data_IF_472302463879
#
_entry.id   IF_472302463879
#
_cell.length_a   1.000
_cell.length_b   1.000
_cell.length_c   1.000
_cell.angle_alpha   90.00
_cell.angle_beta   90.00
_cell.angle_gamma   90.00
#
_symmetry.space_group_name_H-M   'P 1'
#
loop_
_entity.id
_entity.type
_entity.pdbx_description
1 polymer ?
#
# COMPACT_ATOMS: atom_id res chain seq x y z
N UNK A 1 -18.72 13.47 6.78
CA UNK A 1 -18.56 12.03 6.71
C UNK A 1 -18.14 11.10 5.93
N UNK A 2 -18.45 11.10 4.44
CA UNK A 2 -18.31 10.63 3.28
C UNK A 2 -16.74 11.04 2.74
N UNK A 3 -16.66 12.61 2.51
CA UNK A 3 -15.00 13.10 2.21
C UNK A 3 -13.99 12.85 3.44
N UNK A 4 -13.96 11.57 4.46
CA UNK A 4 -13.31 11.44 4.87
C UNK A 4 -13.23 10.14 4.94
N UNK A 5 -14.22 9.33 4.66
CA UNK A 5 -14.07 7.76 4.41
C UNK A 5 -13.35 7.49 3.10
N UNK A 6 -13.78 8.13 2.16
CA UNK A 6 -12.70 8.86 0.64
C UNK A 6 -11.65 8.97 0.99
N UNK A 7 -11.02 9.95 1.64
CA UNK A 7 -9.72 10.23 2.07
C UNK A 7 -8.62 9.10 3.23
N UNK A 8 -10.09 8.21 3.71
CA UNK A 8 -9.58 7.30 4.31
C UNK A 8 -9.10 6.17 3.46
N UNK A 9 -9.81 6.08 2.99
CA UNK A 9 -9.53 4.75 1.70
C UNK A 9 -8.32 5.17 0.70
N UNK A 10 -8.09 6.45 0.43
CA UNK A 10 -6.79 7.26 -0.30
C UNK A 10 -5.82 6.95 0.85
N UNK A 11 -5.77 6.76 1.91
CA UNK A 11 -4.68 6.96 2.81
C UNK A 11 -3.98 5.61 2.98
N UNK A 12 -4.61 4.72 1.99
CA UNK A 12 -4.09 3.00 1.85
C UNK A 12 -3.86 2.95 0.31
N UNK A 13 -3.55 3.93 -0.44
CA UNK A 13 -2.87 3.87 -1.97
C UNK A 13 -1.13 3.60 -1.15
N UNK A 14 -0.59 3.78 0.02
CA UNK A 14 0.89 3.69 0.09
C UNK A 14 1.08 2.25 0.27
N UNK A 15 0.72 1.52 0.00
CA UNK A 15 0.79 0.22 0.74
C UNK A 15 2.73 -0.46 -0.88
N UNK A 16 2.89 -1.95 0.07
CA UNK A 16 3.63 -2.36 -0.72
C UNK A 16 5.13 -2.01 -0.23
N UNK A 17 5.48 -0.77 0.89
CA UNK A 17 6.60 -0.95 1.18
C UNK A 17 7.59 -2.02 1.98
N UNK A 18 6.65 -3.46 2.41
CA UNK A 18 7.35 -4.43 3.00
C UNK A 18 7.64 -5.56 2.21
N UNK A 19 7.66 -5.13 0.68
CA UNK A 19 8.62 -6.21 -0.01
C UNK A 19 9.69 -6.28 0.38
N UNK A 20 10.44 -5.74 0.58
CA UNK A 20 11.90 -6.05 1.09
C UNK A 20 11.99 -6.73 2.78
N UNK A 21 11.03 -6.93 3.20
CA UNK A 21 10.72 -8.34 4.62
C UNK A 21 11.34 -9.78 3.75
N UNK A 22 10.52 -9.62 2.61
CA UNK A 22 10.34 -10.97 1.83
C UNK A 22 12.04 -11.37 1.45
N UNK A 23 13.02 -10.30 1.60
CA UNK A 23 14.47 -10.59 0.83
C UNK A 23 15.23 -11.52 1.98
N UNK A 24 14.76 -12.07 3.10
CA UNK A 24 15.57 -12.21 4.04
C UNK A 24 16.45 -13.24 4.11
N UNK A 25 16.73 -14.05 2.70
CA UNK A 25 17.47 -14.83 2.36
C UNK A 25 18.87 -14.31 1.77
N UNK A 26 18.66 -13.29 1.40
CA UNK A 26 19.49 -12.28 0.17
C UNK A 26 19.50 -11.00 0.80
N UNK A 27 19.69 -10.77 2.43
CA UNK A 27 20.21 -9.80 3.19
C UNK A 27 19.29 -9.17 4.48
N UNK A 28 20.68 -8.54 5.31
CA UNK A 28 20.39 -8.50 6.71
C UNK A 28 18.89 -7.72 7.03
N UNK A 29 18.50 -8.16 8.27
CA UNK A 29 17.47 -7.59 9.13
C UNK A 29 17.68 -5.92 9.22
N UNK A 30 18.56 -5.46 9.23
CA UNK A 30 18.94 -4.19 9.23
C UNK A 30 18.92 -3.00 7.81
N UNK A 31 19.60 -4.07 7.05
CA UNK A 31 19.41 -2.87 5.34
C UNK A 31 18.15 -3.28 4.75
N UNK A 32 17.27 -4.64 5.26
CA UNK A 32 15.88 -4.53 5.15
C UNK A 32 15.00 -3.28 5.46
N UNK A 33 15.35 -3.14 6.65
CA UNK A 33 14.22 -2.03 7.44
C UNK A 33 14.90 -0.72 6.69
N UNK A 34 16.07 -0.22 6.67
CA UNK A 34 16.79 0.82 5.98
C UNK A 34 16.02 0.97 4.97
N UNK A 35 15.82 0.28 4.05
CA UNK A 35 15.39 0.21 2.71
C UNK A 35 14.11 0.67 2.69
N UNK A 36 13.14 -0.01 3.44
CA UNK A 36 11.66 0.01 3.79
C UNK A 36 11.32 1.76 3.93
N UNK A 37 12.32 2.06 5.05
CA UNK A 37 12.08 3.50 5.99
C UNK A 37 12.55 4.30 4.61
N UNK A 38 13.59 4.48 3.70
CA UNK A 38 14.09 5.20 2.67
C UNK A 38 13.17 5.24 1.66
N UNK A 39 12.49 3.83 1.15
CA UNK A 39 11.50 4.00 0.21
C UNK A 39 9.98 4.74 0.52
N UNK A 40 9.63 4.64 1.86
CA UNK A 40 8.09 5.66 2.51
C UNK A 40 8.69 6.86 2.44
N UNK A 41 9.93 7.51 2.53
CA UNK A 41 10.57 8.48 2.84
C UNK A 41 10.39 9.26 0.93
N UNK A 42 11.16 8.49 0.18
CA UNK A 42 11.14 8.94 -1.07
C UNK A 42 9.84 8.69 -1.78
N UNK A 43 8.82 7.73 -1.80
CA UNK A 43 7.92 7.76 -2.18
C UNK A 43 6.58 8.93 -1.67
N UNK A 44 6.95 9.31 -0.02
CA UNK A 44 6.04 10.58 0.19
C UNK A 44 6.63 11.93 -0.19
N UNK A 45 7.83 12.34 -0.70
CA UNK A 45 8.63 13.13 -0.85
C UNK A 45 7.70 13.97 -2.59
N UNK A 46 7.91 12.36 -3.25
CA UNK A 46 7.37 12.18 -4.40
C UNK A 46 6.00 12.37 -4.38
N UNK A 47 5.12 11.67 -3.74
CA UNK A 47 3.63 12.81 -3.69
C UNK A 47 3.53 13.41 -3.36
N UNK A 48 4.29 14.16 -2.20
CA UNK A 48 3.61 15.42 -2.12
C UNK A 48 4.17 16.55 -2.97
N UNK A 49 5.32 16.44 -4.02
CA UNK A 49 5.58 17.13 -5.16
C UNK A 49 4.64 16.92 -5.87
N UNK A 50 4.04 16.05 -6.29
CA UNK A 50 3.15 15.84 -7.36
C UNK A 50 1.39 16.56 -7.11
N UNK A 51 1.48 16.60 -6.11
CA UNK A 51 0.10 17.16 -5.50
C UNK A 51 -0.13 18.58 -5.26
N UNK A 52 0.90 19.22 -4.96
CA UNK A 52 1.57 21.05 -5.12
C UNK A 52 1.91 21.03 -6.04
N UNK A 53 2.26 20.35 -7.15
CA UNK A 53 2.53 20.78 -8.75
C UNK A 53 1.48 20.55 -9.43
N UNK A 54 0.55 19.76 -9.29
CA UNK A 54 -0.72 19.45 -10.01
C UNK A 54 -1.50 20.21 -9.41
N UNK A 55 -1.46 20.84 -8.35
CA UNK A 55 -2.96 21.89 -7.83
C UNK A 55 -3.19 22.88 -8.78
N UNK A 56 -2.47 23.90 -8.87
CA UNK A 56 -2.79 25.20 -9.76
C UNK A 56 -3.58 24.18 -10.96
N UNK A 57 -2.97 23.29 -11.59
CA UNK A 57 -4.00 22.92 -12.59
C UNK A 57 -5.03 22.50 -12.52
N UNK A 58 -5.37 21.94 -11.13
CA UNK A 58 -6.58 21.26 -10.56
C UNK A 58 -7.55 22.31 -10.14
N UNK A 59 -7.14 23.46 -10.12
CA UNK A 59 -7.82 24.79 -9.75
C UNK A 59 -8.15 25.03 -10.33
N UNK A 60 -8.05 25.35 -12.10
CA UNK A 60 -8.57 25.69 -13.16
C UNK A 60 -9.41 24.56 -14.34
N UNK A 61 -9.65 23.56 -13.12
CA UNK A 61 -10.23 22.35 -13.79
C UNK A 61 -11.85 22.88 -13.32
N UNK A 62 -12.80 22.90 -14.51
CA UNK A 62 -14.10 23.48 -14.31
C UNK A 62 -14.86 22.14 -14.51
N UNK A 63 -14.31 21.02 -15.32
CA UNK A 63 -14.98 19.98 -15.62
C UNK A 63 -15.26 19.01 -14.61
N UNK A 64 -16.30 18.10 -15.25
CA UNK A 64 -16.24 16.51 -15.05
C UNK A 64 -15.10 16.27 -14.20
N UNK A 65 -15.06 15.72 -13.13
CA UNK A 65 -13.57 15.03 -12.45
C UNK A 65 -13.97 13.75 -12.89
N UNK A 66 -13.40 12.89 -13.66
CA UNK A 66 -13.43 11.68 -14.38
C UNK A 66 -12.29 10.83 -14.52
N UNK A 67 -11.62 9.77 -14.44
CA UNK A 67 -10.82 8.55 -13.96
C UNK A 67 -9.27 9.66 -14.91
N UNK A 68 -9.66 9.65 -16.23
CA UNK A 68 -8.40 10.80 -16.87
C UNK A 68 -8.69 11.56 -17.04
N UNK A 69 -9.18 12.85 -16.19
CA UNK A 69 -9.28 14.33 -16.05
C UNK A 69 -7.56 14.42 -16.25
N UNK A 70 -6.73 13.55 -15.29
CA UNK A 70 -5.31 14.44 -15.11
C UNK A 70 -4.65 14.37 -16.23
N UNK A 71 -4.71 13.03 -16.83
CA UNK A 71 -3.96 13.06 -18.35
C UNK A 71 -4.38 13.99 -18.74
N UNK A 72 -5.82 14.34 -19.28
CA UNK A 72 -6.17 15.67 -20.09
C UNK A 72 -5.96 16.64 -20.34
N UNK A 73 -5.60 16.90 -18.39
CA UNK A 73 -5.07 18.23 -18.14
C UNK A 73 -3.87 18.50 -18.31
N UNK A 74 -2.65 16.84 -18.04
CA UNK A 74 -1.72 17.18 -18.28
C UNK A 74 -1.42 17.31 -19.95
N UNK A 75 -1.92 17.26 -20.60
CA UNK A 75 -2.13 17.51 -22.32
C UNK A 75 -1.91 19.07 -22.29
N UNK A 76 -2.73 19.90 -21.60
CA UNK A 76 -2.66 21.59 -21.66
C UNK A 76 -1.30 21.89 -21.37
N UNK A 77 -0.36 21.38 -20.12
CA UNK A 77 0.99 21.61 -19.85
C UNK A 77 2.00 20.86 -21.25
N UNK A 78 1.94 19.65 -22.08
CA UNK A 78 2.84 19.43 -22.47
C UNK A 78 2.00 18.53 -24.02
N UNK A 79 1.98 18.64 -25.20
CA UNK A 79 1.06 17.51 -25.90
C UNK A 79 1.80 15.90 -25.53
N UNK A 80 3.08 15.44 -25.35
CA UNK A 80 3.61 14.31 -25.17
C UNK A 80 3.45 14.20 -23.52
N UNK A 81 3.11 14.75 -22.51
CA UNK A 81 2.55 14.25 -21.73
C UNK A 81 1.74 13.31 -21.19
N UNK A 82 0.70 13.20 -21.53
CA UNK A 82 -0.35 11.94 -21.61
C UNK A 82 -0.23 10.78 -22.25
N UNK A 83 0.78 10.81 -23.40
CA UNK A 83 1.38 9.67 -23.42
C UNK A 83 2.46 8.83 -22.46
N UNK A 84 3.49 9.77 -22.18
CA UNK A 84 4.47 9.08 -21.01
C UNK A 84 3.64 8.56 -20.04
N UNK A 85 2.83 9.64 -19.48
CA UNK A 85 2.18 9.15 -18.54
C UNK A 85 1.34 7.41 -18.41
N UNK A 86 0.74 7.63 -19.74
CA UNK A 86 -0.22 5.94 -20.20
C UNK A 86 0.89 5.32 -19.95
N UNK A 87 2.46 5.29 -20.63
CA UNK A 87 3.21 5.05 -20.49
C UNK A 87 4.03 4.30 -18.95
N UNK A 88 4.21 5.48 -17.99
CA UNK A 88 4.72 5.25 -17.09
C UNK A 88 3.43 4.96 -16.32
N UNK A 89 2.58 4.74 -16.26
CA UNK A 89 1.09 4.02 -15.33
C UNK A 89 0.86 2.51 -15.67
N UNK A 90 1.14 1.89 -17.25
CA UNK A 90 1.53 0.90 -17.37
C UNK A 90 2.87 -0.01 -16.97
N UNK A 91 3.68 0.87 -17.41
CA UNK A 91 5.11 -0.01 -16.49
C UNK A 91 5.49 0.01 -15.06
N UNK A 92 4.48 0.91 -14.57
CA UNK A 92 4.33 0.94 -13.10
C UNK A 92 3.51 0.00 -12.60
N UNK A 93 2.21 -0.61 -13.35
CA UNK A 93 1.29 -1.15 -12.81
C UNK A 93 1.95 -3.02 -13.18
N UNK A 94 2.79 -2.81 -14.10
CA UNK A 94 3.26 -3.76 -14.48
C UNK A 94 4.25 -4.44 -13.40
N UNK A 95 5.20 -4.07 -13.40
CA UNK A 95 6.45 -3.82 -12.31
C UNK A 95 5.79 -4.10 -10.81
N UNK A 96 5.24 -3.58 -10.46
CA UNK A 96 4.28 -3.73 -9.15
C UNK A 96 3.58 -5.60 -9.18
N UNK A 97 2.62 -5.62 -9.92
CA UNK A 97 1.97 -6.99 -10.13
C UNK A 97 2.97 -7.91 -10.02
N UNK A 98 4.29 -7.99 -11.14
CA UNK A 98 5.48 -9.02 -10.76
C UNK A 98 6.10 -9.16 -9.42
N UNK A 99 6.02 -7.89 -8.94
CA UNK A 99 7.10 -7.84 -7.46
C UNK A 99 5.95 -8.70 -6.85
N UNK A 100 4.79 -8.66 -6.54
CA UNK A 100 3.73 -8.89 -5.50
C UNK A 100 3.49 -10.35 -6.46
N UNK A 101 3.55 -10.93 -7.25
CA UNK A 101 3.13 -12.22 -7.98
C UNK A 101 4.81 -12.87 -7.16
N UNK A 102 6.00 -12.43 -7.50
CA UNK A 102 7.08 -13.04 -6.98
C UNK A 102 6.70 -13.16 -4.95
N UNK A 103 6.43 -12.13 -4.83
CA UNK A 103 6.53 -11.63 -3.01
C UNK A 103 5.66 -12.71 -2.55
N UNK A 104 4.54 -12.64 -3.39
CA UNK A 104 3.58 -14.11 -2.90
C UNK A 104 3.69 -15.66 -3.20
N UNK A 105 4.49 -16.00 -3.93
CA UNK A 105 4.84 -17.31 -3.98
C UNK A 105 5.67 -17.89 -3.21
N UNK A 106 6.72 -16.86 -2.77
CA UNK A 106 7.52 -16.83 -1.26
C UNK A 106 7.22 -17.02 -0.70
N UNK A 107 6.15 -16.01 -0.21
CA UNK A 107 5.25 -16.15 1.01
C UNK A 107 4.69 -17.44 1.88
N UNK A 108 3.69 -18.18 0.04
CA UNK A 108 3.09 -19.65 0.22
C UNK A 108 4.22 -20.64 0.53
N UNK A 109 5.70 -20.52 0.29
CA UNK A 109 6.32 -21.88 0.44
C UNK A 109 7.06 -21.29 1.81
N UNK A 110 7.27 -20.70 2.44
CA UNK A 110 7.61 -19.89 3.44
C UNK A 110 6.47 -20.48 4.94
N UNK A 111 4.75 -19.74 4.75
CA UNK A 111 4.48 -20.05 5.70
C UNK A 111 4.03 -21.29 5.79
N UNK A 112 4.05 -22.48 4.47
CA UNK A 112 3.62 -23.91 4.44
C UNK A 112 4.86 -24.59 4.87
N UNK A 113 5.80 -24.02 5.45
CA UNK A 113 7.11 -24.55 5.82
C UNK A 113 7.78 -25.51 5.12
N UNK A 114 7.65 -25.13 3.76
CA UNK A 114 8.46 -25.83 2.52
C UNK A 114 7.39 -27.08 2.09
N UNK A 115 6.09 -27.17 2.44
CA UNK A 115 5.32 -28.18 2.02
C UNK A 115 4.53 -27.80 0.68
N UNK A 116 4.42 -26.85 0.73
CA UNK A 116 3.80 -26.41 -0.54
C UNK A 116 5.14 -25.49 -1.84
N UNK A 117 4.60 -26.45 -2.73
CA UNK A 117 5.69 -25.52 -3.80
C UNK A 117 5.26 -24.39 -4.07
N UNK A 118 6.25 -23.66 -4.67
CA UNK A 118 5.78 -22.38 -5.15
C UNK A 118 5.12 -21.82 -6.30
N UNK A 119 5.27 -22.62 -7.18
CA UNK A 119 3.91 -22.89 -8.26
C UNK A 119 2.57 -23.27 -7.99
N UNK A 120 2.35 -24.03 -6.82
CA UNK A 120 0.92 -23.95 -6.44
C UNK A 120 0.41 -22.83 -5.76
N UNK A 121 1.75 -21.89 -5.47
CA UNK A 121 1.09 -20.59 -4.88
C UNK A 121 0.81 -19.65 -5.70
N UNK A 122 1.32 -19.48 -7.06
CA UNK A 122 1.23 -18.90 -8.30
C UNK A 122 0.18 -19.03 -8.88
N UNK A 123 -0.43 -20.28 -8.86
CA UNK A 123 -1.68 -20.90 -9.56
C UNK A 123 -2.64 -20.35 -8.84
N UNK A 124 -2.90 -20.68 -7.64
CA UNK A 124 -4.04 -20.10 -6.21
C UNK A 124 -4.11 -18.77 -6.58
N UNK A 125 -2.65 -17.80 -6.57
CA UNK A 125 -2.69 -16.39 -6.70
C UNK A 125 -3.43 -15.92 -7.76
N UNK A 126 -3.28 -16.39 -9.24
CA UNK A 126 -3.72 -16.16 -10.25
C UNK A 126 -5.16 -16.07 -10.68
N UNK A 127 -5.65 -17.37 -9.68
CA UNK A 127 -6.75 -17.92 -10.15
C UNK A 127 -7.76 -17.32 -9.31
N UNK A 128 -7.46 -16.35 -7.88
CA UNK A 128 -8.32 -15.37 -7.27
C UNK A 128 -8.00 -14.30 -7.74
N UNK A 129 -6.76 -13.83 -8.48
CA UNK A 129 -6.71 -12.68 -8.82
C UNK A 129 -7.86 -12.68 -10.42
N UNK A 130 -7.78 -13.25 -11.17
CA UNK A 130 -9.19 -13.90 -12.13
C UNK A 130 -10.36 -13.21 -11.43
N UNK A 131 -10.88 -14.16 -10.64
CA UNK A 131 -12.07 -14.35 -9.73
C UNK A 131 -12.03 -12.96 -9.34
N UNK A 132 -11.17 -12.25 -8.46
CA UNK A 132 -11.70 -10.83 -8.18
C UNK A 132 -12.00 -10.02 -9.70
N UNK A 133 -11.36 -9.81 -10.61
CA UNK A 133 -11.52 -8.94 -11.87
C UNK A 133 -12.58 -9.55 -12.22
N UNK A 134 -13.27 -10.18 -12.30
CA UNK A 134 -14.28 -11.05 -13.33
C UNK A 134 -15.95 -10.61 -11.99
N UNK A 135 -15.61 -10.32 -10.40
CA UNK A 135 -16.80 -9.84 -10.27
C UNK A 135 -16.88 -8.51 -9.58
N UNK A 136 -15.77 -7.89 -9.29
CA UNK A 136 -15.78 -6.49 -8.63
C UNK A 136 -15.11 -5.44 -9.62
N UNK A 137 -15.36 -4.47 -9.28
CA UNK A 137 -15.05 -3.27 -9.80
C UNK A 137 -13.88 -2.54 -9.56
N UNK A 138 -13.46 -1.90 -10.20
CA UNK A 138 -11.48 -1.41 -9.68
C UNK A 138 -11.92 -1.09 -8.18
N UNK A 139 -12.78 -0.10 -8.06
CA UNK A 139 -13.31 0.82 -6.91
C UNK A 139 -13.49 -0.20 -5.69
N UNK A 140 -14.25 -0.77 -6.08
CA UNK A 140 -14.40 -2.69 -4.71
C UNK A 140 -13.66 -3.51 -4.02
N UNK A 141 -12.13 -3.59 -5.32
CA UNK A 141 -10.87 -4.28 -5.38
C UNK A 141 -10.09 -3.67 -4.87
N UNK A 142 -10.36 -2.60 -5.02
CA UNK A 142 -9.23 -1.09 -4.21
C UNK A 142 -9.85 -1.35 -2.56
N UNK A 143 -11.16 -1.29 -2.65
CA UNK A 143 -11.69 -1.31 -1.06
C UNK A 143 -11.52 -2.20 -0.34
N UNK A 144 -11.71 -3.28 -1.19
CA UNK A 144 -11.27 -4.81 -0.25
C UNK A 144 -9.74 -4.73 0.19
N UNK A 145 -8.96 -4.81 -1.05
CA UNK A 145 -7.36 -4.81 -0.79
C UNK A 145 -6.94 -3.74 0.70
N UNK A 146 -7.26 -2.76 0.28
CA UNK A 146 -7.21 -1.55 1.43
C UNK A 146 -7.89 -1.95 2.98
N UNK A 147 -8.71 -2.60 2.87
CA UNK A 147 -9.33 -3.13 4.34
C UNK A 147 -8.20 -4.41 4.80
N UNK A 148 -8.12 -5.48 4.04
CA UNK A 148 -7.66 -6.37 4.47
C UNK A 148 -5.79 -5.99 4.83
N UNK A 149 -4.91 -4.63 3.99
CA UNK A 149 -4.10 -4.42 4.45
C UNK A 149 -4.19 -3.57 5.82
N UNK A 150 -5.22 -3.01 5.60
CA UNK A 150 -5.29 -2.28 7.50
C UNK A 150 -5.51 -2.96 8.48
N UNK A 151 -6.03 -4.46 8.48
CA UNK A 151 -6.31 -5.34 9.37
C UNK A 151 -4.62 -6.37 9.43
N UNK A 152 -4.32 -6.35 8.10
CA UNK A 152 -2.95 -6.89 8.65
C UNK A 152 -2.07 -6.08 9.59
N UNK A 153 -1.50 -4.75 8.75
CA UNK A 153 -1.02 -3.76 9.39
C UNK A 153 -1.93 -3.49 11.35
N UNK A 154 -2.93 -3.41 11.65
CA UNK A 154 -3.29 -3.37 12.41
C UNK A 154 -2.81 -4.72 13.82
N UNK A 155 -3.00 -6.21 13.09
CA UNK A 155 -2.34 -7.11 14.03
C UNK A 155 -0.99 -7.22 14.07
N UNK A 156 0.03 -6.16 12.97
CA UNK A 156 1.63 -5.89 13.14
C UNK A 156 1.88 -5.04 14.24
N UNK A 157 0.48 -3.83 14.49
CA UNK A 157 0.86 -2.89 15.58
C UNK A 157 0.53 -3.66 17.02
N UNK A 158 -0.60 -4.55 17.09
CA UNK A 158 -1.19 -5.64 17.71
C UNK A 158 0.20 -6.44 18.72
N UNK A 159 0.99 -6.80 17.69
CA UNK A 159 1.86 -7.76 17.98
C UNK A 159 3.34 -6.98 18.02
N UNK A 160 3.27 -5.93 17.78
CA UNK A 160 4.64 -4.48 18.53
C UNK A 160 4.73 -4.03 19.45
N UNK A 161 3.57 -4.14 19.95
CA UNK A 161 3.19 -3.70 21.22
C UNK A 161 3.02 -5.16 22.47
N UNK A 162 2.79 -6.23 22.02
CA UNK A 162 2.95 -7.20 22.49
C UNK A 162 4.40 -7.55 22.61
N UNK A 163 5.17 -7.78 21.62
CA UNK A 163 6.29 -7.82 21.93
C UNK A 163 7.41 -6.65 22.86
N UNK A 164 7.01 -5.40 22.54
CA UNK A 164 7.68 -4.53 23.10
C UNK A 164 7.21 -4.56 24.64
N UNK A 165 5.95 -5.39 25.23
CA UNK A 165 5.57 -5.57 27.01
C UNK A 165 6.47 -6.37 27.26
N UNK A 166 6.88 -7.52 25.83
CA UNK A 166 7.52 -8.93 27.11
C UNK A 166 9.08 -8.72 26.80
N UNK A 167 9.93 -7.42 25.67
CA UNK A 167 11.37 -7.26 25.55
C UNK A 167 11.57 -6.78 27.13
N UNK A 168 12.23 -7.15 27.54
CA UNK A 168 13.13 -6.23 28.64
C UNK A 168 14.33 -4.98 28.39
N UNK A 169 14.55 -5.46 27.17
CA UNK A 169 15.57 -4.52 26.59
C UNK A 169 15.26 -2.85 26.26
N UNK A 170 13.54 -2.55 26.59
CA UNK A 170 13.31 -1.50 26.25
C UNK A 170 12.69 -0.74 27.61
N UNK A 171 13.08 0.19 28.30
CA UNK A 171 12.70 0.64 29.85
C UNK A 171 12.43 2.07 29.73
N UNK A 172 11.73 2.57 30.74
CA UNK A 172 11.81 3.88 30.80
C UNK A 172 10.18 4.30 30.21
N UNK A 173 11.01 5.83 29.66
CA UNK A 173 10.06 6.43 28.60
C UNK A 173 10.06 6.04 27.48
N UNK A 174 11.19 5.66 26.38
CA UNK A 174 11.15 4.94 25.55
C UNK A 174 10.03 3.68 25.12
N UNK A 175 9.87 3.35 25.94
CA UNK A 175 9.02 2.36 25.81
C UNK A 175 7.73 2.68 25.94
N UNK A 176 7.77 3.37 26.85
CA UNK A 176 5.93 4.20 26.61
C UNK A 176 5.89 4.77 25.36
N UNK A 177 6.74 5.60 25.16
CA UNK A 177 6.63 6.43 23.17
C UNK A 177 6.34 5.35 22.45
N UNK A 178 7.12 4.03 22.50
CA UNK A 178 6.87 3.09 21.37
C UNK A 178 5.51 2.17 21.46
N UNK A 179 4.84 2.19 22.77
CA UNK A 179 3.52 1.63 23.07
C UNK A 179 2.56 2.38 22.38
N UNK A 180 2.74 4.03 22.64
CA UNK A 180 1.68 4.80 22.44
C UNK A 180 2.03 5.21 21.06
N UNK A 181 3.08 4.86 20.11
CA UNK A 181 2.54 5.16 19.43
C UNK A 181 2.16 4.13 18.08
N UNK A 182 2.33 2.69 18.57
CA UNK A 182 1.56 1.80 18.17
C UNK A 182 0.43 1.64 18.47
N UNK A 183 0.24 1.81 19.55
CA UNK A 183 -1.90 1.71 19.92
C UNK A 183 -2.31 3.14 19.01
N UNK A 184 -2.06 4.57 19.32
CA UNK A 184 -2.03 5.49 18.43
C UNK A 184 -2.34 4.69 16.92
N UNK A 185 -1.04 4.19 15.65
CA UNK A 185 -1.49 3.99 14.45
C UNK A 185 -2.47 2.52 14.66
N UNK A 186 -3.03 1.05 15.81
CA UNK A 186 -3.87 0.69 16.08
C UNK A 186 -5.26 1.15 15.91
N UNK A 187 -5.17 2.22 16.57
CA UNK A 187 -7.05 2.68 17.08
C UNK A 187 -7.17 3.26 15.44
N UNK A 188 -5.99 4.04 14.99
CA UNK A 188 -6.34 4.64 13.41
C UNK A 188 -6.83 3.26 12.31
N UNK A 189 -5.73 2.42 12.77
CA UNK A 189 -6.08 1.57 11.34
C UNK A 189 -7.47 0.70 11.86
N UNK A 190 -7.98 0.50 13.36
CA UNK A 190 -9.14 -0.02 13.75
C UNK A 190 -10.38 0.55 13.20
N UNK A 191 -10.25 1.97 12.89
CA UNK A 191 -10.99 2.83 12.95
C UNK A 191 -11.11 2.42 10.91
N UNK A 192 -10.23 2.66 10.48
CA UNK A 192 -10.55 2.49 9.07
C UNK A 192 -11.03 1.03 8.61
N UNK A 193 -10.63 -0.06 9.53
CA UNK A 193 -11.25 -1.46 9.27
C UNK A 193 -12.90 -1.64 9.42
N UNK A 194 -13.15 -0.22 10.67
CA UNK A 194 -14.64 -0.85 10.50
C UNK A 194 -14.92 0.23 10.29
N UNK A 195 -14.57 1.64 10.05
CA UNK A 195 -15.52 2.38 9.31
C UNK A 195 -15.20 3.24 7.32
N UNK A 196 -14.09 2.52 6.98
CA UNK A 196 -13.87 2.56 5.59
C UNK A 196 -15.09 1.93 4.68
N UNK A 197 -15.76 2.46 4.33
CA UNK A 197 -16.98 2.30 3.12
C UNK A 197 -16.66 1.61 1.89
N UNK A 198 -16.80 0.71 0.84
CA UNK A 198 -16.30 1.09 -0.30
C UNK A 198 -16.74 2.22 -1.13
N UNK A 199 -15.76 2.46 -1.61
CA UNK A 199 -15.93 3.90 -2.39
C UNK A 199 -17.18 3.08 -3.93
N UNK A 200 -18.07 3.66 -4.06
CA UNK A 200 -18.99 3.22 -5.01
C UNK A 200 -19.96 4.25 -5.08
#
# INVERSE_FOLDING_TARGET
MERLRLLAGLLLIVQGFETSRYLGNAYDPAMRVRSMRLAQLIAGVIYLLFVITGLPLLMEFHGIADETAIITLAGRVAEILPALLILAAVMSRFSAAVADTVGAGGLFTELSGSRLSSRLGYIGLVAVAILLVWIGNVFDIVTLASRVFAEYYLLQCLVAIAATFRTARVTGMRRTALITSFAVMAVILALIVVFAIPVG
#
